data_IF_714960289120
#
_entry.id   IF_714960289120
#
_cell.length_a   1.000
_cell.length_b   1.000
_cell.length_c   1.000
_cell.angle_alpha   90.00
_cell.angle_beta   90.00
_cell.angle_gamma   90.00
#
_symmetry.space_group_name_H-M   'P 1'
#
loop_
_entity.id
_entity.type
_entity.pdbx_description
1 polymer ?
#
# COMPACT_ATOMS: atom_id res chain seq x y z
N UNK A 1 -9.38 2.71 24.11
CA UNK A 1 -9.35 3.59 23.65
C UNK A 1 -10.89 2.91 22.82
N UNK A 2 -11.69 4.07 22.18
CA UNK A 2 -13.18 3.76 21.45
C UNK A 2 -12.89 3.17 20.52
N UNK A 3 -13.89 2.51 20.15
CA UNK A 3 -14.20 1.58 18.69
C UNK A 3 -14.45 2.56 17.85
N UNK A 4 -15.04 3.74 18.22
CA UNK A 4 -15.47 4.39 16.95
C UNK A 4 -14.02 5.45 16.66
N UNK A 5 -12.72 6.14 17.32
CA UNK A 5 -11.70 5.97 17.14
C UNK A 5 -11.19 5.26 16.46
N UNK A 6 -10.99 4.82 16.65
CA UNK A 6 -10.29 3.31 15.49
C UNK A 6 -10.82 3.36 14.09
N UNK A 7 -12.09 3.02 13.92
CA UNK A 7 -12.72 3.08 12.61
C UNK A 7 -12.81 4.56 12.35
N UNK A 8 -12.98 5.72 12.68
CA UNK A 8 -12.46 6.87 12.53
C UNK A 8 -10.57 7.06 11.74
N UNK A 9 -9.60 6.72 12.75
CA UNK A 9 -8.23 6.19 11.94
C UNK A 9 -8.17 5.52 11.20
N UNK A 10 -8.82 4.30 11.05
CA UNK A 10 -8.89 3.22 9.80
C UNK A 10 -9.63 3.93 8.50
N UNK A 11 -10.49 4.62 8.63
CA UNK A 11 -11.21 5.94 8.15
C UNK A 11 -10.69 6.60 6.96
N UNK A 12 -9.60 7.34 8.01
CA UNK A 12 -8.70 8.01 7.64
C UNK A 12 -7.47 7.75 6.77
N UNK A 13 -6.77 6.52 7.51
CA UNK A 13 -5.73 6.29 6.88
C UNK A 13 -6.04 5.13 5.70
N UNK A 14 -7.21 4.68 5.31
CA UNK A 14 -7.79 4.28 3.66
C UNK A 14 -7.70 5.53 3.24
N UNK A 15 -7.86 6.83 3.29
CA UNK A 15 -8.22 7.99 2.64
C UNK A 15 -6.83 8.54 2.24
N UNK A 16 -5.92 8.53 3.01
CA UNK A 16 -4.74 8.55 2.38
C UNK A 16 -3.56 7.82 2.14
N UNK A 17 -3.79 6.43 2.59
CA UNK A 17 -3.58 5.43 1.57
C UNK A 17 -4.05 5.56 0.05
N UNK A 18 -5.61 5.78 -0.19
CA UNK A 18 -6.04 5.63 -1.44
C UNK A 18 -5.26 6.50 -2.13
N UNK A 19 -5.09 8.07 -1.46
CA UNK A 19 -4.50 9.14 -1.84
C UNK A 19 -3.41 8.75 -2.83
N UNK A 20 -2.13 8.50 -1.49
CA UNK A 20 -0.90 7.91 -2.37
C UNK A 20 -0.99 6.80 -3.48
N UNK A 21 -1.87 6.31 -3.17
CA UNK A 21 -1.69 4.52 -4.50
C UNK A 21 -1.95 5.38 -5.31
N UNK A 22 -3.70 6.54 -5.64
CA UNK A 22 -3.64 7.66 -6.87
C UNK A 22 -2.70 8.29 -7.30
N UNK A 23 -1.54 8.86 -6.33
CA UNK A 23 -0.31 9.52 -6.70
C UNK A 23 0.61 8.77 -7.37
N UNK A 24 0.84 7.57 -6.99
CA UNK A 24 1.99 6.82 -7.23
C UNK A 24 1.58 6.16 -8.79
N UNK A 25 0.83 5.84 -9.14
CA UNK A 25 -0.12 5.30 -10.12
C UNK A 25 -0.21 6.40 -11.36
N UNK A 26 -0.47 7.56 -11.03
CA UNK A 26 -0.72 8.31 -11.94
C UNK A 26 0.94 9.16 -12.21
N UNK A 27 1.70 8.79 -11.03
CA UNK A 27 3.33 9.92 -11.71
C UNK A 27 3.82 8.21 -12.46
N UNK A 28 3.54 6.66 -12.06
CA UNK A 28 3.75 5.84 -13.19
C UNK A 28 2.66 5.65 -14.59
N UNK A 29 2.05 6.07 -15.11
CA UNK A 29 1.41 6.88 -15.97
C UNK A 29 2.18 7.65 -17.17
N UNK A 30 2.61 8.63 -16.42
CA UNK A 30 3.25 10.01 -16.90
C UNK A 30 4.73 9.82 -17.07
N UNK A 31 5.17 8.53 -16.07
CA UNK A 31 6.38 8.43 -16.69
C UNK A 31 7.04 7.18 -17.28
N UNK A 32 5.87 6.24 -17.34
CA UNK A 32 6.26 4.62 -17.67
C UNK A 32 6.95 3.81 -17.14
N UNK A 33 7.62 4.52 -15.86
CA UNK A 33 8.05 3.60 -14.99
C UNK A 33 8.44 4.74 -13.71
N UNK A 34 8.81 3.77 -12.97
CA UNK A 34 9.30 4.19 -11.14
C UNK A 34 11.03 4.67 -11.35
N UNK A 35 11.34 5.21 -11.83
CA UNK A 35 12.88 5.66 -12.13
C UNK A 35 13.04 6.46 -11.19
N UNK A 36 11.89 7.16 -9.69
CA UNK A 36 12.34 8.16 -9.14
C UNK A 36 12.85 7.78 -7.62
N UNK A 37 12.77 6.79 -7.58
CA UNK A 37 12.92 5.93 -6.03
C UNK A 37 14.45 5.65 -5.75
N UNK A 38 15.58 6.48 -6.49
CA UNK A 38 16.56 6.51 -6.36
C UNK A 38 17.03 8.11 -5.73
N UNK A 39 16.03 9.03 -5.90
CA UNK A 39 16.15 10.53 -6.21
C UNK A 39 15.90 11.28 -4.59
N UNK A 40 14.47 10.43 -4.12
CA UNK A 40 13.73 10.50 -3.31
C UNK A 40 13.84 9.69 -2.23
N UNK A 41 14.46 8.64 -1.57
CA UNK A 41 14.84 8.16 -0.70
C UNK A 41 13.37 7.61 0.22
N UNK A 42 12.47 7.60 -0.58
CA UNK A 42 11.38 7.34 0.74
C UNK A 42 10.81 6.11 0.16
N UNK A 43 10.36 5.38 1.46
CA UNK A 43 10.55 3.88 1.36
C UNK A 43 9.15 3.31 0.76
N UNK A 44 8.21 3.98 0.51
CA UNK A 44 7.52 3.37 -0.02
C UNK A 44 7.82 3.04 -2.14
N UNK A 45 8.26 4.42 -2.59
CA UNK A 45 8.41 4.17 -3.89
C UNK A 45 9.68 3.17 -3.66
N UNK A 46 10.25 2.80 -3.31
CA UNK A 46 10.94 1.43 -3.68
C UNK A 46 10.44 0.40 -3.04
N UNK A 47 9.13 0.35 -2.56
CA UNK A 47 8.48 -0.93 -2.28
C UNK A 47 7.55 -1.08 -3.59
N UNK A 48 7.18 0.05 -4.18
CA UNK A 48 6.29 0.29 -5.15
C UNK A 48 7.32 -0.01 -6.31
N UNK A 49 8.38 0.61 -6.45
CA UNK A 49 9.77 -0.44 -7.92
C UNK A 49 9.82 -1.68 -7.53
N UNK A 50 9.85 -2.38 -6.14
CA UNK A 50 10.22 -3.62 -6.11
C UNK A 50 8.85 -4.14 -6.79
N UNK A 51 7.31 -4.12 -6.64
CA UNK A 51 6.26 -4.45 -7.04
C UNK A 51 6.30 -4.99 -8.42
N UNK A 52 6.32 -3.53 -8.60
CA UNK A 52 6.67 -3.32 -10.46
C UNK A 52 7.55 -3.66 -11.02
N UNK A 53 9.06 -3.93 -10.55
CA UNK A 53 9.74 -5.01 -11.22
C UNK A 53 9.29 -6.93 -11.08
N UNK A 54 8.56 -7.03 -9.68
CA UNK A 54 8.28 -8.24 -9.63
C UNK A 54 7.02 -8.30 -11.06
N UNK A 55 6.40 -7.43 -11.41
CA UNK A 55 5.15 -7.61 -11.92
C UNK A 55 5.89 -7.77 -13.35
N UNK A 56 6.68 -6.82 -13.87
CA UNK A 56 7.15 -6.87 -15.34
C UNK A 56 7.99 -7.88 -15.18
N UNK A 57 8.42 -8.57 -14.69
CA UNK A 57 8.97 -10.32 -14.42
C UNK A 57 8.34 -11.31 -14.80
N UNK A 58 7.26 -11.40 -14.04
CA UNK A 58 6.63 -12.39 -13.87
C UNK A 58 5.35 -11.96 -15.52
N UNK A 59 4.44 -10.84 -15.99
CA UNK A 59 3.92 -10.95 -16.65
C UNK A 59 3.95 -10.16 -17.94
N UNK A 60 3.09 -10.28 -19.22
CA UNK A 60 3.58 -9.60 -20.32
C UNK A 60 3.43 -7.88 -20.06
N UNK A 61 3.65 -7.02 -20.76
CA UNK A 61 4.02 -5.66 -21.25
C UNK A 61 2.90 -5.48 -21.71
N UNK A 62 1.66 -5.67 -21.99
CA UNK A 62 0.30 -5.30 -21.75
C UNK A 62 -0.57 -5.11 -20.69
N UNK A 63 -0.09 -6.49 -19.76
CA UNK A 63 -0.95 -6.34 -18.00
C UNK A 63 -0.61 -6.14 -17.02
N UNK A 64 1.11 -5.75 -17.18
CA UNK A 64 2.05 -5.57 -15.66
C UNK A 64 1.23 -4.17 -15.16
N UNK A 65 0.40 -3.00 -15.97
CA UNK A 65 0.03 -2.30 -15.17
C UNK A 65 -1.25 -2.69 -14.39
N UNK A 66 -1.75 -3.02 -15.18
CA UNK A 66 -3.09 -3.68 -14.47
C UNK A 66 -2.98 -4.28 -13.10
N UNK A 67 -2.46 -5.40 -13.55
CA UNK A 67 -1.63 -6.46 -12.41
C UNK A 67 -0.78 -5.88 -11.21
N UNK A 68 -0.12 -5.07 -11.65
CA UNK A 68 0.91 -4.00 -10.31
C UNK A 68 -0.15 -2.99 -9.31
N UNK A 69 -1.27 -2.43 -10.12
CA UNK A 69 -2.22 -2.08 -9.32
C UNK A 69 -3.41 -2.65 -8.45
N UNK A 70 -3.51 -3.89 -9.09
CA UNK A 70 -4.38 -5.03 -8.07
C UNK A 70 -3.24 -5.63 -7.26
N UNK A 71 -2.21 -5.97 -7.63
CA UNK A 71 -0.98 -6.55 -6.18
C UNK A 71 -0.43 -5.25 -5.27
N UNK A 72 -0.51 -4.07 -5.84
CA UNK A 72 -0.24 -3.16 -4.45
C UNK A 72 -1.08 -2.81 -3.82
N UNK A 73 -2.52 -2.90 -4.32
CA UNK A 73 -4.28 -2.85 -3.60
C UNK A 73 -4.13 -3.85 -2.81
N UNK A 74 -3.85 -5.12 -2.95
CA UNK A 74 -4.02 -6.29 -2.08
C UNK A 74 -2.78 -6.62 -1.07
N UNK A 75 -1.80 -5.76 -1.23
CA UNK A 75 -0.49 -5.75 -0.37
C UNK A 75 -0.71 -4.82 1.05
N UNK A 76 -1.81 -3.59 0.36
CA UNK A 76 -2.34 -2.63 1.20
C UNK A 76 -3.23 -2.94 2.28
N UNK A 77 -4.32 -3.58 1.55
CA UNK A 77 -4.88 -4.65 2.52
C UNK A 77 -4.42 -5.45 3.31
N UNK A 78 -3.78 -6.09 2.82
CA UNK A 78 -2.63 -7.06 3.93
C UNK A 78 -1.88 -6.55 4.67
N UNK A 79 -1.59 -5.17 4.55
CA UNK A 79 -0.63 -4.42 5.67
C UNK A 79 -2.10 -3.68 6.97
N UNK A 80 -3.07 -3.49 6.18
CA UNK A 80 -4.21 -3.16 7.14
C UNK A 80 -4.77 -4.16 8.25
N UNK A 81 -4.76 -4.94 7.40
CA UNK A 81 -5.02 -6.42 7.75
C UNK A 81 -4.73 -6.78 9.23
N UNK A 82 -3.09 -6.37 9.03
CA UNK A 82 -2.22 -6.87 9.76
C UNK A 82 -1.38 -6.04 10.83
N UNK A 83 -2.33 -4.82 10.27
CA UNK A 83 -2.32 -3.80 11.72
C UNK A 83 -3.24 -4.01 12.57
N UNK A 84 -4.19 -4.57 11.65
CA UNK A 84 -6.00 -4.64 12.70
C UNK A 84 -5.72 -5.98 13.97
N UNK A 85 -4.99 -6.67 13.39
CA UNK A 85 -4.78 -8.71 14.01
C UNK A 85 -3.65 -7.82 15.31
N UNK A 86 -2.52 -6.81 14.65
CA UNK A 86 -1.59 -6.70 15.64
C UNK A 86 -1.91 -5.73 16.89
N UNK A 87 -3.00 -4.94 16.77
CA UNK A 87 -3.89 -4.28 17.60
C UNK A 87 -5.09 -5.42 18.51
N UNK A 88 -5.08 -6.11 17.83
CA UNK A 88 -5.95 -6.77 18.84
C UNK A 88 -5.03 -8.10 19.97
N UNK A 89 -3.82 -8.15 18.74
CA UNK A 89 -2.78 -9.11 20.10
C UNK A 89 -2.47 -8.32 20.72
N UNK A 90 -1.93 -7.02 20.54
CA UNK A 90 -0.91 -6.23 21.50
C UNK A 90 -2.23 -5.49 22.44
N UNK A 91 -3.13 -5.58 22.34
CA UNK A 91 -3.98 -4.80 23.67
C UNK A 91 -4.00 -6.51 24.25
N UNK A 92 -3.17 -6.33 25.63
CA UNK A 92 -3.52 -7.02 26.70
C UNK A 92 -4.97 -7.53 27.14
N UNK A 93 -5.55 -9.05 26.63
CA UNK A 93 -6.67 -9.53 27.72
C UNK A 93 -6.77 -8.93 29.30
N UNK A 94 -6.47 -7.48 29.17
CA UNK A 94 -7.09 -7.17 30.44
C UNK A 94 -8.46 -7.23 30.56
N UNK A 95 -9.07 -8.29 30.56
CA UNK A 95 -10.11 -8.10 31.25
C UNK A 95 -9.55 -9.36 32.68
N UNK A 96 -9.81 -8.36 34.01
CA UNK A 96 -9.78 -9.01 35.17
C UNK A 96 -10.38 -8.10 35.87
#
# INVERSE_FOLDING_TARGET
>A
MNIYVLLLCTLILLLLSGNAFYITFKKYEDYDDFTGGITTLEFYELLFALLEFISKKIFPKRYHIIIFKISSFIFGLFLLGFTIVLWILVKPISIS
#
